data_IF_653995856977
#
_entry.id   IF_653995856977
#
_cell.length_a   1.000
_cell.length_b   1.000
_cell.length_c   1.000
_cell.angle_alpha   90.00
_cell.angle_beta   90.00
_cell.angle_gamma   90.00
#
_symmetry.space_group_name_H-M   'P 1'
#
loop_
_entity.id
_entity.type
_entity.pdbx_description
1 polymer ?
#
# COMPACT_ATOMS: atom_id res chain seq x y z
N UNK A 1 16.83 -6.99 -5.27
CA UNK A 1 17.11 -7.27 -3.53
C UNK A 1 15.63 -7.34 -3.06
N UNK A 2 15.51 -7.68 -1.73
CA UNK A 2 13.82 -7.63 -1.45
C UNK A 2 13.82 -6.74 -0.39
N UNK A 3 13.16 -5.50 -0.34
CA UNK A 3 12.77 -4.47 0.43
C UNK A 3 11.41 -5.02 1.29
N UNK A 4 11.48 -4.69 2.74
CA UNK A 4 10.52 -5.24 3.90
C UNK A 4 9.46 -4.00 4.45
N UNK A 5 8.32 -3.79 4.56
CA UNK A 5 7.87 -2.82 5.25
C UNK A 5 7.12 -3.59 5.97
N UNK A 6 6.37 -3.10 7.31
CA UNK A 6 6.21 -3.84 8.01
C UNK A 6 5.00 -2.83 9.15
N UNK A 7 3.81 -3.19 9.45
CA UNK A 7 3.56 -2.55 10.65
C UNK A 7 2.08 -2.82 10.78
N UNK A 8 2.71 -3.19 12.29
CA UNK A 8 0.94 -3.64 13.79
C UNK A 8 0.09 -2.84 13.26
N UNK A 9 -1.06 -3.19 13.60
CA UNK A 9 -2.32 -2.47 13.98
C UNK A 9 -2.87 -3.42 14.90
N UNK A 10 -3.98 -2.47 15.69
CA UNK A 10 -4.68 -2.65 16.22
C UNK A 10 -5.72 -2.81 15.83
N UNK A 11 -6.90 -3.46 16.36
CA UNK A 11 -8.01 -3.80 15.79
C UNK A 11 -9.16 -4.58 17.18
N UNK A 12 -10.20 -4.44 17.17
CA UNK A 12 -11.31 -4.79 18.09
C UNK A 12 -11.34 -6.38 18.21
N UNK A 13 -11.29 -7.04 17.18
CA UNK A 13 -11.08 -8.46 16.58
C UNK A 13 -10.99 -9.16 15.28
N UNK A 14 -9.83 -10.29 15.27
CA UNK A 14 -9.55 -10.88 13.97
C UNK A 14 -10.51 -12.24 13.68
N UNK A 15 -11.97 -11.55 13.51
CA UNK A 15 -12.54 -12.54 12.72
C UNK A 15 -12.99 -12.50 10.85
N UNK A 16 -13.63 -13.47 10.74
CA UNK A 16 -14.13 -13.80 9.51
C UNK A 16 -14.49 -12.97 8.89
N UNK A 17 -15.38 -12.00 9.40
CA UNK A 17 -16.05 -10.63 8.71
C UNK A 17 -14.63 -9.58 8.55
N UNK A 18 -13.96 -9.34 9.24
CA UNK A 18 -12.86 -8.54 9.13
C UNK A 18 -12.19 -9.04 8.42
N UNK A 19 -11.45 -10.21 8.25
CA UNK A 19 -10.76 -11.22 7.34
C UNK A 19 -10.81 -10.86 5.49
N UNK A 20 -12.78 -10.87 5.52
CA UNK A 20 -12.98 -10.65 4.81
C UNK A 20 -13.21 -9.12 3.87
N UNK A 21 -13.45 -8.37 4.98
CA UNK A 21 -12.77 -6.62 4.45
C UNK A 21 -11.65 -6.49 4.03
N UNK A 22 -10.65 -7.01 4.81
CA UNK A 22 -9.38 -6.90 4.76
C UNK A 22 -8.91 -7.60 2.98
N UNK A 23 -9.84 -8.43 3.23
CA UNK A 23 -9.45 -9.30 1.51
C UNK A 23 -9.93 -8.12 0.54
N UNK A 24 -11.47 -7.95 0.44
CA UNK A 24 -11.96 -7.25 -0.32
C UNK A 24 -10.96 -5.29 -0.27
N UNK A 25 -10.38 -5.16 0.86
CA UNK A 25 -9.61 -3.64 0.53
C UNK A 25 -8.24 -4.00 -0.12
N UNK A 26 -7.67 -5.14 0.16
CA UNK A 26 -6.22 -5.08 -0.68
C UNK A 26 -6.67 -6.13 -2.01
N UNK A 27 -7.86 -6.12 -2.45
CA UNK A 27 -8.41 -6.76 -3.29
C UNK A 27 -8.77 -5.53 -4.45
N UNK A 28 -9.00 -4.22 -3.88
CA UNK A 28 -9.59 -3.04 -4.46
C UNK A 28 -7.75 -2.55 -5.20
N UNK A 29 -6.91 -2.70 -4.31
CA UNK A 29 -5.86 -2.31 -4.06
C UNK A 29 -4.88 -2.60 -5.25
N UNK A 30 -5.24 -3.86 -5.95
CA UNK A 30 -4.66 -4.81 -6.57
C UNK A 30 -3.88 -5.75 -6.51
N UNK A 31 -3.93 -6.06 -5.21
CA UNK A 31 -3.71 -7.62 -5.11
C UNK A 31 -4.41 -8.99 -5.24
N UNK A 32 -3.92 -10.20 -5.45
CA UNK A 32 -4.66 -10.70 -5.47
C UNK A 32 -5.08 -11.94 -4.78
N UNK A 33 -5.65 -11.81 -3.23
CA UNK A 33 -5.30 -12.61 -1.94
C UNK A 33 -6.34 -13.60 -2.02
N UNK A 34 -5.40 -14.49 -0.97
CA UNK A 34 -5.59 -15.92 -0.91
C UNK A 34 -5.57 -15.98 0.52
N UNK A 35 -6.40 -16.66 1.50
CA UNK A 35 -6.47 -17.35 2.67
C UNK A 35 -6.00 -19.07 3.48
N UNK A 36 -5.14 -18.30 4.20
CA UNK A 36 -4.81 -19.68 4.91
C UNK A 36 -5.19 -19.62 6.09
N UNK A 37 -5.44 -20.34 7.02
CA UNK A 37 -6.61 -20.90 7.99
C UNK A 37 -6.44 -19.81 9.37
N UNK A 38 -5.15 -18.76 9.35
CA UNK A 38 -4.98 -18.23 10.42
C UNK A 38 -4.56 -16.17 9.72
N UNK A 39 -3.89 -16.71 8.20
CA UNK A 39 -3.10 -15.57 7.81
C UNK A 39 -3.63 -15.45 6.26
N UNK A 40 -3.86 -14.16 6.15
CA UNK A 40 -4.04 -13.46 4.90
C UNK A 40 -2.75 -13.46 4.13
N UNK A 41 -2.84 -14.07 2.50
CA UNK A 41 -1.99 -13.62 1.77
C UNK A 41 -2.08 -12.81 0.50
N UNK A 42 -1.58 -11.77 0.43
CA UNK A 42 -1.66 -10.34 -1.00
C UNK A 42 -0.39 -11.39 -1.77
N UNK A 43 -0.60 -11.09 -3.18
CA UNK A 43 0.07 -10.91 -4.21
C UNK A 43 -0.26 -9.82 -5.02
N UNK A 44 0.89 -9.19 -5.42
CA UNK A 44 0.50 -7.90 -6.93
C UNK A 44 2.00 -8.38 -7.44
N UNK A 45 1.81 -8.37 -8.69
CA UNK A 45 3.18 -8.24 -10.07
C UNK A 45 3.27 -9.64 -9.94
N UNK A 46 3.49 -9.79 -11.19
CA UNK A 46 4.16 -11.01 -11.89
C UNK A 46 5.03 -10.50 -12.96
N UNK A 47 6.00 -11.20 -13.32
CA UNK A 47 7.05 -10.77 -14.42
C UNK A 47 6.51 -10.58 -15.79
N UNK A 48 5.13 -11.50 -16.18
CA UNK A 48 4.49 -11.28 -17.38
C UNK A 48 3.43 -9.43 -17.02
N UNK A 49 3.11 -9.51 -15.72
CA UNK A 49 2.13 -8.48 -15.42
C UNK A 49 3.08 -6.74 -15.88
N UNK A 50 4.34 -6.95 -14.98
CA UNK A 50 5.39 -6.06 -15.23
C UNK A 50 5.47 -5.86 -17.04
N UNK A 51 5.93 -6.80 -17.60
CA UNK A 51 6.26 -6.42 -18.85
C UNK A 51 5.15 -6.07 -20.17
N UNK A 52 3.48 -6.39 -19.26
CA UNK A 52 2.68 -6.29 -20.28
C UNK A 52 1.79 -5.11 -20.45
N UNK A 53 1.92 -4.43 -18.65
CA UNK A 53 1.28 -3.35 -18.14
C UNK A 53 1.74 -2.43 -18.06
N UNK A 54 1.07 -1.23 -18.88
CA UNK A 54 1.10 0.42 -18.62
C UNK A 54 0.98 0.63 -16.97
N UNK A 55 1.02 -0.14 -16.04
CA UNK A 55 0.24 0.56 -14.58
C UNK A 55 1.47 0.53 -14.06
N UNK A 56 1.10 1.77 -13.17
CA UNK A 56 2.25 1.99 -12.60
C UNK A 56 2.83 0.92 -10.57
N UNK A 57 1.68 0.52 -10.62
CA UNK A 57 1.30 -0.75 -9.56
C UNK A 57 1.92 -1.97 -9.49
N UNK A 58 3.21 -2.13 -11.07
CA UNK A 58 3.78 -3.23 -11.29
C UNK A 58 5.24 -3.66 -10.74
N UNK A 59 5.44 -3.04 -8.87
CA UNK A 59 6.38 -3.63 -8.04
C UNK A 59 5.66 -5.07 -7.94
N UNK A 60 6.31 -6.28 -7.93
CA UNK A 60 6.14 -7.67 -7.87
C UNK A 60 6.40 -7.21 -5.96
N UNK A 61 5.28 -7.35 -5.29
CA UNK A 61 4.89 -7.38 -3.90
C UNK A 61 4.15 -8.68 -3.38
N UNK A 62 4.56 -9.23 -2.00
CA UNK A 62 3.28 -9.87 -0.97
C UNK A 62 3.60 -9.18 -0.47
N UNK A 63 2.27 -9.53 0.17
CA UNK A 63 1.40 -9.17 1.60
C UNK A 63 1.98 -10.42 2.58
N UNK A 64 1.24 -9.72 3.84
CA UNK A 64 1.62 -11.22 4.99
C UNK A 64 0.50 -10.47 5.58
N UNK A 65 -0.93 -10.52 6.31
CA UNK A 65 -1.34 -10.73 7.11
C UNK A 65 -1.77 -11.44 8.18
N UNK A 66 -0.80 -11.23 10.09
CA UNK A 66 -0.67 -12.38 10.68
C UNK A 66 -1.81 -11.62 11.56
N UNK A 67 -2.25 -12.69 12.42
CA UNK A 67 -2.43 -11.88 13.76
C UNK A 67 -2.07 -12.83 15.24
N UNK A 68 -1.41 -12.38 15.72
CA UNK A 68 -0.73 -12.63 16.74
C UNK A 68 -1.08 -12.71 17.70
N UNK A 69 -2.45 -11.71 18.41
CA UNK A 69 -2.93 -12.14 19.12
C UNK A 69 -4.61 -11.24 18.90
N UNK A 70 -5.67 -11.96 19.28
CA UNK A 70 -6.85 -11.62 18.24
C UNK A 70 -7.30 -9.85 18.69
N UNK A 71 -6.74 -9.01 18.96
CA UNK A 71 -6.92 -7.63 18.95
C UNK A 71 -5.43 -7.26 18.23
N UNK A 72 -4.60 -7.40 17.25
CA UNK A 72 -3.64 -6.94 16.85
C UNK A 72 -3.27 -8.07 15.82
N UNK A 73 -2.98 -7.33 14.58
CA UNK A 73 -2.02 -7.62 13.19
C UNK A 73 -1.52 -7.38 13.12
N UNK A 74 -0.41 -8.18 12.49
CA UNK A 74 1.00 -7.78 11.84
C UNK A 74 0.44 -7.76 10.43
N UNK A 75 0.81 -6.78 9.67
CA UNK A 75 1.23 -6.74 8.05
C UNK A 75 2.32 -6.51 7.47
N UNK A 76 2.89 -7.36 6.45
CA UNK A 76 3.76 -7.59 6.29
C UNK A 76 3.90 -7.14 4.54
N UNK A 77 4.92 -6.57 4.06
CA UNK A 77 4.78 -6.47 2.83
C UNK A 77 6.19 -6.45 2.11
N UNK A 78 6.18 -7.77 1.13
CA UNK A 78 7.88 -7.71 0.74
C UNK A 78 7.51 -7.35 -0.88
N UNK A 79 8.26 -6.56 -0.50
CA UNK A 79 8.82 -5.94 -2.13
C UNK A 79 9.84 -6.86 -2.94
N UNK A 80 10.05 -6.88 -4.07
CA UNK A 80 11.26 -7.76 -5.29
C UNK A 80 11.35 -6.64 -6.33
N UNK A 81 12.87 -5.80 -5.83
CA UNK A 81 13.05 -4.72 -6.67
C UNK A 81 14.08 -5.34 -7.60
N UNK A 82 14.38 -6.34 -7.85
CA UNK A 82 15.33 -7.01 -8.65
C UNK A 82 15.29 -6.57 -10.19
N UNK A 83 14.52 -6.15 -10.40
CA UNK A 83 14.17 -5.89 -11.92
C UNK A 83 13.71 -4.27 -12.20
N UNK A 84 13.52 -3.79 -11.41
CA UNK A 84 13.34 -2.51 -10.99
C UNK A 84 14.07 -1.20 -10.14
N UNK A 85 14.89 0.19 -10.36
CA UNK A 85 15.09 0.86 -9.94
C UNK A 85 13.89 0.98 -8.88
N UNK A 86 14.61 1.09 -7.30
CA UNK A 86 13.44 1.23 -5.87
C UNK A 86 13.41 2.95 -6.08
N UNK A 87 12.68 3.93 -6.17
CA UNK A 87 13.08 5.17 -5.84
C UNK A 87 12.19 5.62 -4.57
N UNK A 88 11.90 6.54 -4.39
CA UNK A 88 11.36 7.30 -3.11
C UNK A 88 9.44 7.16 -3.25
N UNK A 89 9.38 7.13 -4.20
CA UNK A 89 7.93 6.66 -4.22
C UNK A 89 7.62 5.54 -4.30
N UNK A 90 7.70 4.48 -4.56
CA UNK A 90 7.98 2.72 -3.98
C UNK A 90 7.73 2.92 -3.05
N UNK A 91 8.80 3.21 -2.22
CA UNK A 91 8.39 3.03 -0.70
C UNK A 91 7.11 3.66 0.12
N UNK A 92 6.95 5.19 -0.72
CA UNK A 92 6.04 5.72 -0.36
C UNK A 92 4.54 5.34 -0.72
N UNK A 93 4.23 4.34 -1.69
CA UNK A 93 3.22 4.03 -1.83
C UNK A 93 2.32 2.56 -1.17
N UNK A 94 3.35 2.22 -0.01
CA UNK A 94 3.09 0.73 0.52
C UNK A 94 2.79 1.60 1.99
N UNK A 95 3.56 2.33 2.17
CA UNK A 95 3.58 3.36 3.31
C UNK A 95 1.65 3.56 3.66
N UNK A 96 1.74 4.60 2.35
CA UNK A 96 -0.06 4.68 2.10
C UNK A 96 -0.53 4.01 2.43
N UNK A 97 -0.62 2.35 1.32
CA UNK A 97 -1.95 1.35 1.75
C UNK A 97 -1.83 1.02 3.40
N UNK A 98 -0.92 0.60 3.43
CA UNK A 98 -0.63 0.41 5.15
C UNK A 98 -1.47 1.56 5.86
N UNK A 99 -1.12 2.97 6.14
CA UNK A 99 -1.88 3.83 6.57
C UNK A 99 -3.50 3.80 6.32
N UNK A 100 -3.90 3.59 5.33
CA UNK A 100 -5.09 3.65 4.64
C UNK A 100 -5.90 1.99 4.88
N UNK A 101 -5.28 1.43 5.19
CA UNK A 101 -5.44 0.07 5.32
C UNK A 101 -5.98 0.06 7.41
N UNK A 102 -4.97 0.89 7.95
CA UNK A 102 -5.10 0.74 9.41
C UNK A 102 -6.34 1.94 9.30
N UNK A 103 -6.62 2.80 8.84
CA UNK A 103 -7.70 4.04 8.69
C UNK A 103 -9.10 3.13 8.17
N UNK A 104 -9.29 2.13 7.93
CA UNK A 104 -10.11 1.29 6.97
C UNK A 104 -10.69 0.59 8.27
N UNK A 105 -9.64 -0.98 9.05
CA UNK A 105 -10.11 -1.17 9.75
C UNK A 105 -10.80 -0.38 10.65
N UNK A 106 -10.32 1.02 11.33
CA UNK A 106 -11.12 1.81 12.33
C UNK A 106 -12.15 2.34 12.32
N UNK A 107 -12.56 2.64 11.08
CA UNK A 107 -13.57 3.07 10.49
C UNK A 107 -14.51 3.17 9.29
N UNK A 108 -13.81 1.91 8.74
CA UNK A 108 -14.55 1.62 7.64
C UNK A 108 -14.46 2.09 6.23
N UNK A 109 -14.33 3.41 6.43
CA UNK A 109 -13.60 4.21 4.85
C UNK A 109 -12.41 3.91 4.33
N UNK A 110 -12.32 3.32 3.03
CA UNK A 110 -11.11 2.80 2.31
C UNK A 110 -10.81 4.05 2.05
N UNK A 111 -11.04 5.62 1.73
CA UNK A 111 -10.91 6.76 1.15
C UNK A 111 -10.33 6.59 0.23
N UNK A 112 -10.80 6.06 -0.91
CA UNK A 112 -10.56 5.66 -2.25
C UNK A 112 -10.09 6.75 -2.95
N UNK A 113 -10.90 8.04 -2.53
CA UNK A 113 -10.85 9.33 -3.57
C UNK A 113 -9.20 9.82 -3.49
N UNK A 114 -8.64 9.37 -2.25
CA UNK A 114 -7.01 9.82 -1.83
C UNK A 114 -6.46 8.81 -2.31
N UNK A 115 -6.67 7.40 -2.32
CA UNK A 115 -6.25 6.21 -2.95
C UNK A 115 -5.91 6.86 -4.83
N UNK A 116 -7.07 7.27 -5.12
CA UNK A 116 -7.14 7.27 -6.51
C UNK A 116 -5.89 8.66 -6.98
N UNK A 117 -5.91 9.69 -5.93
CA UNK A 117 -5.14 11.02 -6.15
C UNK A 117 -4.04 10.81 -5.84
N UNK A 118 -3.27 9.65 -5.30
CA UNK A 118 -1.97 9.59 -5.25
C UNK A 118 -1.80 8.43 -6.06
N UNK A 119 -2.42 7.80 -6.45
CA UNK A 119 -1.97 6.77 -7.75
C UNK A 119 -1.75 7.64 -8.89
N UNK A 120 -2.73 8.28 -9.47
CA UNK A 120 -2.68 8.95 -10.74
C UNK A 120 -1.71 10.54 -10.70
N UNK A 121 -0.51 10.58 -9.66
CA UNK A 121 0.10 11.41 -9.78
C UNK A 121 1.23 10.52 -9.87
N UNK A 122 1.43 9.28 -9.19
CA UNK A 122 2.02 8.20 -8.98
C UNK A 122 2.63 8.04 -10.62
N UNK A 123 1.35 7.96 -11.08
CA UNK A 123 1.31 7.38 -12.62
C UNK A 123 2.16 8.69 -13.68
N UNK A 124 1.41 9.59 -13.65
CA UNK A 124 2.30 10.86 -14.24
C UNK A 124 4.05 10.77 -13.66
N UNK A 125 4.43 10.69 -12.62
CA UNK A 125 5.57 10.98 -12.58
C UNK A 125 6.86 9.49 -12.68
N UNK A 126 5.70 7.82 -12.53
CA UNK A 126 6.55 7.22 -13.55
C UNK A 126 6.50 7.40 -14.92
N UNK A 127 5.57 7.62 -15.73
CA UNK A 127 5.59 7.58 -16.91
C UNK A 127 6.71 8.85 -17.10
N UNK A 128 6.44 10.01 -16.63
CA UNK A 128 7.74 10.92 -16.89
C UNK A 128 9.47 10.56 -16.60
N UNK A 129 9.38 9.54 -15.76
CA UNK A 129 10.61 8.75 -15.40
C UNK A 129 11.21 8.25 -16.40
N UNK A 130 10.09 7.20 -17.23
CA UNK A 130 10.34 6.22 -18.49
C UNK A 130 10.66 7.08 -19.32
N UNK A 131 9.44 8.13 -19.67
CA UNK A 131 10.16 9.22 -20.92
C UNK A 131 11.28 10.02 -21.19
N UNK A 132 12.11 10.27 -20.02
CA UNK A 132 13.38 10.92 -19.98
C UNK A 132 14.45 10.17 -19.47
N UNK A 133 14.13 8.82 -19.52
CA UNK A 133 15.17 7.84 -19.27
C UNK A 133 15.88 7.94 -17.81
N UNK A 134 15.05 8.18 -16.49
CA UNK A 134 15.04 8.23 -15.30
C UNK A 134 15.82 9.64 -15.04
N UNK A 135 15.85 10.67 -15.64
CA UNK A 135 16.47 12.01 -15.55
C UNK A 135 15.51 13.01 -14.74
N UNK A 136 13.89 12.35 -15.12
CA UNK A 136 13.03 13.27 -14.05
C UNK A 136 11.99 11.83 -13.68
N UNK A 137 10.97 12.93 -12.71
CA UNK A 137 10.45 11.92 -12.26
C UNK A 137 10.42 10.83 -11.08
N UNK A 138 12.10 10.63 -10.75
CA UNK A 138 12.43 9.72 -10.00
C UNK A 138 12.41 10.13 -8.30
N UNK A 139 12.25 11.20 -8.34
CA UNK A 139 12.62 11.75 -7.02
C UNK A 139 11.18 12.61 -6.70
N UNK A 140 10.70 12.71 -5.08
CA UNK A 140 9.22 13.50 -5.00
C UNK A 140 9.88 14.94 -4.31
N UNK A 141 9.64 15.84 -4.86
CA UNK A 141 9.66 17.29 -4.07
C UNK A 141 9.05 17.18 -2.75
N UNK A 142 9.85 17.91 -1.96
CA UNK A 142 9.13 18.67 -0.38
C UNK A 142 8.29 18.52 -0.34
N UNK A 143 7.68 19.47 -0.93
CA UNK A 143 5.85 20.13 -1.14
C UNK A 143 5.02 18.57 -1.10
N UNK A 144 5.09 17.74 -2.18
CA UNK A 144 4.52 16.57 -2.51
C UNK A 144 4.83 15.74 -1.57
N UNK A 145 5.89 15.43 -0.85
CA UNK A 145 6.26 14.67 0.40
C UNK A 145 5.36 15.14 1.71
N UNK A 146 5.77 16.13 1.74
CA UNK A 146 4.91 17.21 3.30
C UNK A 146 3.13 16.77 3.05
N UNK A 147 2.52 17.34 1.46
CA UNK A 147 1.11 16.79 1.33
C UNK A 147 0.92 15.38 1.78
N UNK A 148 1.56 14.73 1.31
CA UNK A 148 1.23 13.12 1.18
C UNK A 148 1.20 13.07 2.56
N UNK A 149 2.12 12.97 3.34
CA UNK A 149 2.18 13.17 4.80
C UNK A 149 1.23 13.42 5.61
N UNK A 150 1.17 14.76 5.08
CA UNK A 150 0.00 15.28 5.57
C UNK A 150 -1.35 14.94 5.68
N UNK A 151 -1.72 14.30 4.06
CA UNK A 151 -3.05 13.65 4.08
C UNK A 151 -2.93 12.24 4.66
N UNK A 152 -1.60 11.57 4.83
CA UNK A 152 -1.59 10.38 6.10
C UNK A 152 -1.85 11.03 7.57
N UNK A 153 -1.52 12.08 7.83
CA UNK A 153 -1.84 12.74 9.37
C UNK A 153 -2.99 13.14 9.78
N UNK A 154 -3.42 13.31 8.58
CA UNK A 154 -5.06 14.20 8.86
C UNK A 154 -6.02 13.32 9.10
N UNK A 155 -5.48 12.08 8.61
CA UNK A 155 -6.28 11.41 8.80
C UNK A 155 -6.40 10.37 10.46
N UNK A 156 -5.51 10.89 10.77
CA UNK A 156 -5.44 10.22 12.42
C UNK A 156 -5.57 11.00 13.35
N UNK A 157 -5.65 12.33 12.73
CA UNK A 157 -6.33 13.77 13.96
C UNK A 157 -8.15 13.90 14.14
N UNK A 158 -8.81 12.88 13.88
CA UNK A 158 -10.38 12.45 14.12
C UNK A 158 -10.49 12.45 15.38
N UNK A 159 -10.11 12.25 16.56
CA UNK A 159 -9.94 11.43 17.42
C UNK A 159 -9.03 11.84 18.44
N UNK A 160 -8.40 13.24 18.73
CA UNK A 160 -8.13 14.06 19.82
C UNK A 160 -9.02 14.88 20.71
N UNK A 161 -10.40 14.79 20.24
CA UNK A 161 -10.88 16.55 20.71
C UNK A 161 -11.80 15.94 21.44
N UNK A 162 -11.53 16.54 23.00
CA UNK A 162 -12.29 16.10 23.98
C UNK A 162 -13.50 16.61 24.16
#
# INVERSE_FOLDING_TARGET
MVETIARTIEISEWNSDLQQKASEFWTNHGMKMSQDDHCLHGRRGGVFDVLLSAKPIAISSELTITSMEPTKIDCVIKACTTFQMWCIWDKTIFDLELSLFDHFLRTGDARDEHWKRFSDTYQKHYWMANMTGGLMGLTMSADEKSQFRADIDSGLDIHCGR
#
